data_IF_346410724823
#
_entry.id   IF_346410724823
#
_cell.length_a   1.000
_cell.length_b   1.000
_cell.length_c   1.000
_cell.angle_alpha   90.00
_cell.angle_beta   90.00
_cell.angle_gamma   90.00
#
_symmetry.space_group_name_H-M   'P 1'
#
loop_
_entity.id
_entity.type
_entity.pdbx_description
1 polymer ?
#
# COMPACT_ATOMS: atom_id res chain seq x y z
N UNK A 1 -9.02 3.98 -14.90
CA UNK A 1 -7.39 3.97 -14.34
C UNK A 1 -7.24 2.48 -15.45
N UNK A 2 -6.21 2.91 -15.63
CA UNK A 2 -5.39 1.70 -16.21
C UNK A 2 -4.44 0.77 -15.53
N UNK A 3 -4.08 1.31 -14.44
CA UNK A 3 -3.12 1.53 -13.87
C UNK A 3 -3.73 0.18 -12.84
N UNK A 4 -2.83 -0.94 -12.70
CA UNK A 4 -3.44 -2.29 -11.40
C UNK A 4 -3.52 -0.85 -9.92
N UNK A 5 -4.28 -1.44 -9.57
CA UNK A 5 -4.53 -0.78 -8.13
C UNK A 5 -4.71 -1.95 -6.97
N UNK A 6 -4.16 -1.72 -5.67
CA UNK A 6 -4.41 -2.96 -4.40
C UNK A 6 -4.27 -1.97 -3.73
N UNK A 7 -5.40 -2.77 -2.63
CA UNK A 7 -5.89 -2.04 -1.29
C UNK A 7 -4.57 -2.07 -0.10
N UNK A 8 -4.38 -1.43 0.21
CA UNK A 8 -3.65 -1.57 1.80
C UNK A 8 -3.88 -1.00 3.16
N UNK A 9 -4.77 -1.73 4.10
CA UNK A 9 -5.23 -1.66 5.10
C UNK A 9 -4.98 -1.78 6.11
N UNK A 10 -4.90 -1.33 7.63
CA UNK A 10 -4.71 -1.50 8.77
C UNK A 10 -6.04 -2.81 9.24
N UNK A 11 -7.34 -2.89 8.44
CA UNK A 11 -8.49 -3.35 9.03
C UNK A 11 -8.67 -4.81 8.56
N UNK A 12 -9.68 -4.88 8.94
CA UNK A 12 -9.45 -6.58 8.46
C UNK A 12 -10.27 -7.27 7.13
N UNK A 13 -10.35 -8.35 6.66
CA UNK A 13 -10.95 -8.59 5.23
C UNK A 13 -12.69 -8.38 5.29
N UNK A 14 -13.03 -8.61 6.62
CA UNK A 14 -14.69 -8.20 6.64
C UNK A 14 -15.15 -6.78 6.04
N UNK A 15 -14.58 -6.11 7.01
CA UNK A 15 -14.25 -4.41 6.63
C UNK A 15 -14.24 -3.90 5.65
N UNK A 16 -13.06 -4.49 5.12
CA UNK A 16 -12.61 -4.28 3.33
C UNK A 16 -13.53 -4.47 2.50
N UNK A 17 -14.45 -5.75 2.53
CA UNK A 17 -15.49 -6.22 1.97
C UNK A 17 -16.72 -5.24 2.29
N UNK A 18 -17.14 -4.91 3.68
CA UNK A 18 -18.19 -4.11 3.87
C UNK A 18 -17.99 -2.63 2.95
N UNK A 19 -16.96 -2.21 3.15
CA UNK A 19 -16.39 -0.97 2.49
C UNK A 19 -16.90 -0.72 1.21
N UNK A 20 -15.83 -2.00 0.46
CA UNK A 20 -15.93 -2.02 -1.08
C UNK A 20 -17.40 -1.81 -1.25
N UNK A 21 -18.37 -3.03 -1.30
CA UNK A 21 -19.75 -3.56 -1.70
C UNK A 21 -20.61 -1.84 -1.61
N UNK A 22 -20.30 -1.45 0.19
CA UNK A 22 -21.19 0.05 0.20
C UNK A 22 -21.08 0.71 -1.01
N UNK A 23 -19.70 1.31 -1.91
CA UNK A 23 -19.18 1.99 -2.37
C UNK A 23 -19.74 1.39 -4.43
N UNK A 24 -19.58 -0.26 -4.20
CA UNK A 24 -19.84 -0.34 -5.64
C UNK A 24 -18.08 -0.55 -6.61
N UNK A 25 -17.49 -1.17 -5.54
CA UNK A 25 -15.71 -0.98 -5.51
C UNK A 25 -15.35 -1.83 -6.28
N UNK A 26 -15.99 -2.97 -5.95
CA UNK A 26 -15.66 -4.42 -6.00
C UNK A 26 -14.44 -5.21 -6.86
N UNK A 27 -14.89 -4.86 -7.74
CA UNK A 27 -14.02 -4.81 -9.31
C UNK A 27 -12.98 -4.21 -9.54
N UNK A 28 -13.01 -3.06 -8.69
CA UNK A 28 -12.26 -1.89 -9.16
C UNK A 28 -10.39 -2.53 -8.33
N UNK A 29 -9.79 -3.26 -7.82
CA UNK A 29 -9.01 -3.21 -7.18
C UNK A 29 -8.00 -5.23 -7.47
N UNK A 30 -7.41 -4.88 -7.77
CA UNK A 30 -6.66 -6.51 -7.98
C UNK A 30 -6.30 -6.99 -6.90
N UNK A 31 -5.83 -6.85 -6.04
CA UNK A 31 -5.50 -7.26 -4.66
C UNK A 31 -6.04 -6.10 -3.08
N UNK A 32 -5.78 -7.05 -2.17
CA UNK A 32 -6.08 -6.27 -0.65
C UNK A 32 -5.10 -6.89 0.61
N UNK A 33 -4.31 -5.94 0.93
CA UNK A 33 -3.47 -6.45 1.87
C UNK A 33 -4.06 -5.99 3.19
N UNK A 34 -4.62 -6.41 3.82
CA UNK A 34 -4.86 -6.00 5.23
C UNK A 34 -4.34 -7.18 6.21
N UNK A 35 -4.95 -7.07 7.70
CA UNK A 35 -4.12 -6.94 8.78
C UNK A 35 -3.91 -8.53 8.21
N UNK A 36 -5.13 -9.96 7.80
CA UNK A 36 -4.87 -11.39 7.72
C UNK A 36 -3.25 -11.26 6.66
N UNK A 37 -3.15 -10.47 6.25
CA UNK A 37 -2.21 -10.68 4.58
C UNK A 37 -1.15 -10.53 5.42
N UNK A 38 -0.92 -9.18 6.41
CA UNK A 38 0.14 -9.11 6.96
C UNK A 38 0.84 -10.09 8.35
N UNK A 39 -0.28 -10.58 8.78
CA UNK A 39 -0.31 -10.95 10.24
C UNK A 39 -0.90 -12.78 10.19
N UNK A 40 -0.22 -13.56 9.01
CA UNK A 40 -1.28 -14.71 8.76
C UNK A 40 -1.05 -15.64 9.78
N UNK A 41 0.14 -15.67 10.90
CA UNK A 41 0.20 -16.66 12.12
C UNK A 41 0.11 -16.31 12.97
N UNK A 42 -1.11 -15.33 12.91
CA UNK A 42 -2.11 -15.44 14.12
C UNK A 42 -3.97 -15.37 14.04
N UNK A 43 -3.84 -15.52 12.42
CA UNK A 43 -5.08 -16.39 12.34
C UNK A 43 -5.09 -17.79 13.17
N UNK A 44 -4.32 -18.32 13.25
CA UNK A 44 -4.25 -19.97 13.75
C UNK A 44 -4.42 -20.18 15.44
N UNK A 45 -4.67 -19.12 15.67
CA UNK A 45 -4.08 -19.19 16.76
C UNK A 45 -5.80 -18.26 17.82
N UNK A 46 -7.05 -17.77 17.01
CA UNK A 46 -7.91 -17.34 16.82
C UNK A 46 -9.18 -18.14 16.93
N UNK A 47 -8.85 -19.57 16.83
CA UNK A 47 -9.66 -20.61 16.37
C UNK A 47 -10.55 -20.88 17.93
N UNK A 48 -11.94 -20.81 18.05
CA UNK A 48 -12.46 -20.71 19.46
C UNK A 48 -12.67 -21.97 20.26
N UNK A 49 -11.82 -22.46 21.42
CA UNK A 49 -11.77 -23.14 22.09
C UNK A 49 -11.83 -22.29 23.77
N UNK A 50 -12.59 -21.42 24.53
CA UNK A 50 -13.20 -21.52 25.40
C UNK A 50 -13.68 -19.67 25.80
N UNK A 51 -14.97 -19.51 25.37
CA UNK A 51 -15.51 -18.84 26.47
C UNK A 51 -15.52 -18.19 27.84
N UNK A 52 -14.57 -17.63 28.52
CA UNK A 52 -14.62 -17.34 29.76
C UNK A 52 -13.41 -16.67 30.20
N UNK A 53 -13.06 -15.26 29.44
CA UNK A 53 -12.39 -14.22 29.60
C UNK A 53 -12.38 -12.72 28.94
N UNK A 54 -13.04 -12.05 29.40
CA UNK A 54 -12.65 -10.56 28.61
C UNK A 54 -11.95 -9.93 29.32
N UNK A 55 -10.17 -9.77 28.62
CA UNK A 55 -9.62 -8.69 29.41
C UNK A 55 -10.03 -7.57 29.08
N UNK A 56 -10.02 -6.65 30.17
CA UNK A 56 -10.32 -5.21 30.28
C UNK A 56 -8.92 -4.60 29.55
N UNK A 57 -8.97 -3.25 28.74
CA UNK A 57 -7.92 -2.71 28.07
C UNK A 57 -6.89 -2.72 28.60
N UNK A 58 -5.95 -3.29 27.39
CA UNK A 58 -4.39 -3.53 28.44
C UNK A 58 -3.45 -4.62 27.96
N UNK A 59 -2.57 -4.24 27.24
CA UNK A 59 -1.66 -5.14 26.36
C UNK A 59 -2.00 -6.43 26.11
N UNK A 60 -2.62 -6.92 25.36
CA UNK A 60 -2.85 -8.65 25.34
C UNK A 60 -1.59 -9.53 25.50
N UNK A 61 -0.59 -10.15 26.42
CA UNK A 61 0.11 -10.30 26.60
C UNK A 61 -0.14 -12.10 26.63
N UNK A 62 -0.28 -12.60 25.32
CA UNK A 62 -0.78 -14.49 25.45
C UNK A 62 0.93 -15.07 25.74
N UNK A 63 1.09 -16.17 27.15
CA UNK A 63 1.84 -16.50 27.46
C UNK A 63 2.34 -17.66 26.58
N UNK A 64 3.42 -17.04 25.98
CA UNK A 64 3.84 -18.47 24.81
C UNK A 64 4.68 -19.41 25.86
N UNK A 65 4.01 -20.77 25.67
CA UNK A 65 4.92 -21.83 26.66
C UNK A 65 6.37 -22.05 25.65
N UNK A 66 7.26 -22.15 26.96
CA UNK A 66 8.44 -22.11 26.89
C UNK A 66 9.15 -23.54 26.35
N UNK A 67 10.01 -23.05 25.18
CA UNK A 67 10.80 -23.76 24.24
C UNK A 67 12.45 -23.20 24.80
N UNK A 68 13.02 -24.40 25.63
CA UNK A 68 14.38 -24.37 25.76
C UNK A 68 15.47 -24.13 25.14
N UNK A 69 15.39 -22.54 24.43
CA UNK A 69 16.83 -22.12 23.70
C UNK A 69 16.34 -20.43 23.24
N UNK A 70 16.00 -19.85 24.28
CA UNK A 70 16.56 -18.36 24.86
C UNK A 70 16.04 -17.45 23.55
N UNK A 71 15.13 -17.44 22.37
CA UNK A 71 14.46 -16.55 22.29
C UNK A 71 13.41 -16.27 22.05
N UNK A 72 12.30 -15.24 22.91
CA UNK A 72 10.96 -15.17 22.86
C UNK A 72 10.91 -14.43 21.66
N UNK A 73 10.38 -15.44 20.43
CA UNK A 73 9.69 -14.50 19.45
C UNK A 73 8.21 -13.89 19.45
N UNK A 74 8.08 -12.69 20.54
CA UNK A 74 7.40 -11.93 20.21
C UNK A 74 6.91 -11.29 18.82
N UNK A 75 5.38 -12.55 19.07
CA UNK A 75 4.81 -11.81 17.72
C UNK A 75 4.86 -10.42 17.54
N UNK A 76 5.48 -9.68 16.76
CA UNK A 76 4.97 -8.07 16.51
C UNK A 76 3.83 -8.53 15.91
N UNK A 77 2.59 -7.46 15.55
CA UNK A 77 1.58 -7.11 15.12
C UNK A 77 2.51 -6.41 13.67
N UNK A 78 2.37 -6.60 12.48
CA UNK A 78 2.72 -5.67 11.56
C UNK A 78 1.27 -5.02 10.96
N UNK A 79 1.70 -3.82 10.94
CA UNK A 79 0.37 -2.67 10.84
C UNK A 79 1.31 -1.71 10.31
N UNK A 80 0.75 -0.66 9.33
CA UNK A 80 0.89 0.88 9.09
C UNK A 80 0.88 1.48 10.31
N UNK A 81 2.07 2.67 11.03
CA UNK A 81 2.93 3.01 10.16
C UNK A 81 4.21 2.66 10.40
N UNK A 82 4.34 1.03 10.40
CA UNK A 82 5.59 0.45 10.51
C UNK A 82 6.08 0.67 9.11
N UNK A 83 7.30 0.87 9.31
CA UNK A 83 8.28 0.73 7.29
C UNK A 83 8.28 -0.57 6.86
N UNK A 84 8.39 -1.61 7.93
CA UNK A 84 8.19 -3.02 7.81
C UNK A 84 7.15 -3.81 6.86
N UNK A 85 5.93 -3.26 7.90
CA UNK A 85 4.66 -3.17 7.32
C UNK A 85 4.74 -2.59 5.91
N UNK A 86 5.17 -1.56 5.47
CA UNK A 86 5.06 -0.85 4.13
C UNK A 86 5.83 -2.00 2.86
N UNK A 87 7.16 -2.10 3.47
CA UNK A 87 7.70 -3.04 2.53
C UNK A 87 7.45 -4.41 2.20
N UNK A 88 6.79 -5.16 3.51
CA UNK A 88 6.25 -6.31 3.53
C UNK A 88 4.78 -6.29 2.48
N UNK A 89 4.25 -5.21 2.38
CA UNK A 89 2.60 -5.01 1.76
C UNK A 89 3.32 -4.62 0.32
N UNK A 90 4.78 -4.24 -0.12
CA UNK A 90 5.18 -4.22 -1.39
C UNK A 90 6.38 -5.58 -2.01
N UNK A 91 6.43 -6.34 -1.21
CA UNK A 91 6.69 -7.78 -1.28
C UNK A 91 5.89 -8.72 -1.76
N UNK A 92 4.50 -8.55 -1.24
CA UNK A 92 3.58 -9.34 -1.10
C UNK A 92 2.65 -8.45 -2.44
N UNK A 93 2.57 -7.54 -3.17
CA UNK A 93 2.22 -7.07 -3.84
C UNK A 93 3.08 -7.36 -5.51
N UNK A 94 4.16 -7.95 -5.04
CA UNK A 94 5.03 -7.92 -6.09
C UNK A 94 4.93 -6.22 -7.11
N UNK A 95 5.50 -5.39 -6.46
CA UNK A 95 5.71 -4.15 -7.19
C UNK A 95 6.99 -3.29 -6.54
N UNK A 96 7.40 -2.72 -7.87
CA UNK A 96 8.81 -1.81 -7.96
C UNK A 96 8.36 -0.15 -7.32
N UNK A 97 9.08 -0.55 -6.13
CA UNK A 97 8.59 0.66 -5.07
C UNK A 97 8.98 1.98 -5.80
N UNK A 98 9.85 2.18 -6.41
CA UNK A 98 10.10 3.53 -7.47
C UNK A 98 9.34 3.48 -8.62
N UNK A 99 7.99 2.32 -8.78
CA UNK A 99 7.43 2.85 -9.96
C UNK A 99 5.89 2.88 -8.62
N UNK A 100 5.63 2.86 -8.40
CA UNK A 100 4.49 2.66 -7.37
C UNK A 100 3.72 3.84 -6.59
N UNK A 101 2.89 4.18 -6.75
CA UNK A 101 2.29 5.35 -6.15
C UNK A 101 1.59 5.12 -4.48
N UNK A 102 1.31 5.50 -3.11
CA UNK A 102 1.08 5.25 -2.30
C UNK A 102 0.16 6.50 -2.06
N UNK A 103 -0.89 6.28 -1.48
CA UNK A 103 -2.19 7.47 -1.28
C UNK A 103 -2.55 6.84 0.53
N UNK A 104 -2.37 7.80 1.04
CA UNK A 104 -2.74 7.90 2.52
C UNK A 104 -2.90 9.24 3.09
N UNK A 105 -4.17 9.03 4.19
CA UNK A 105 -4.60 9.92 4.78
C UNK A 105 -3.84 10.44 6.08
N UNK A 106 -3.21 9.62 6.76
CA UNK A 106 -2.04 9.85 7.82
C UNK A 106 -0.77 9.90 7.28
N UNK A 107 -0.58 11.30 7.79
CA UNK A 107 1.16 11.71 7.40
C UNK A 107 2.21 10.75 8.14
N UNK A 108 1.82 10.13 9.14
CA UNK A 108 2.46 8.76 9.66
C UNK A 108 2.75 7.32 8.73
N UNK A 109 1.99 7.16 7.92
CA UNK A 109 1.69 5.96 6.70
C UNK A 109 2.76 6.60 5.54
N UNK A 110 2.80 8.37 5.19
CA UNK A 110 2.87 8.79 4.06
C UNK A 110 4.68 8.84 4.23
N UNK A 111 4.97 9.06 5.62
CA UNK A 111 6.25 9.12 5.82
C UNK A 111 7.37 7.64 5.84
N UNK A 112 6.18 6.67 6.39
CA UNK A 112 6.82 5.16 6.02
C UNK A 112 6.97 4.70 4.49
N UNK A 113 6.14 5.35 3.43
CA UNK A 113 6.03 4.98 2.85
C UNK A 113 7.10 5.44 1.94
N UNK A 114 7.37 6.30 2.10
CA UNK A 114 8.31 7.62 1.40
C UNK A 114 9.27 6.80 1.94
N UNK A 115 10.19 6.25 3.41
CA UNK A 115 11.21 5.60 3.68
C UNK A 115 11.25 4.63 2.76
N UNK A 116 10.37 3.63 2.45
CA UNK A 116 10.29 2.38 1.92
C UNK A 116 10.21 2.46 -0.18
N UNK A 117 10.49 3.87 -0.07
CA UNK A 117 10.90 4.00 -1.43
C UNK A 117 9.82 4.33 -2.98
N UNK A 118 8.82 4.30 -1.71
CA UNK A 118 7.20 4.80 -2.53
C UNK A 118 7.00 5.91 -3.29
N UNK A 119 6.69 6.28 -4.15
CA UNK A 119 6.29 7.95 -4.51
C UNK A 119 4.75 8.12 -3.57
N UNK A 120 4.48 9.07 -3.57
CA UNK A 120 3.62 9.29 -2.06
C UNK A 120 2.66 10.59 -2.50
N UNK A 121 1.28 10.10 -1.64
CA UNK A 121 0.58 11.55 -1.99
C UNK A 121 -0.28 11.39 -0.70
N UNK A 122 -0.11 12.37 0.25
CA UNK A 122 -1.27 12.55 1.14
C UNK A 122 -2.85 13.56 0.65
N UNK A 123 -3.72 12.62 1.35
CA UNK A 123 -5.31 12.93 0.78
C UNK A 123 -5.87 13.80 1.89
N UNK A 124 -6.74 14.59 1.60
CA UNK A 124 -7.74 14.95 2.61
C UNK A 124 -6.65 16.70 2.67
N UNK A 125 -5.99 16.73 2.75
CA UNK A 125 -4.78 18.10 2.84
C UNK A 125 -4.13 18.76 1.41
N UNK A 126 -4.47 19.96 1.18
CA UNK A 126 -3.23 20.89 0.33
C UNK A 126 -2.30 20.78 0.47
N UNK A 127 -2.32 20.55 2.45
CA UNK A 127 -0.77 20.81 2.61
C UNK A 127 -0.10 19.45 2.21
N UNK A 128 0.89 20.11 2.35
CA UNK A 128 2.43 18.79 1.88
C UNK A 128 2.97 18.39 3.10
N UNK A 129 3.13 17.05 4.16
CA UNK A 129 3.83 16.91 4.93
C UNK A 129 5.27 16.16 4.61
N UNK A 130 5.81 15.71 6.00
CA UNK A 130 7.45 15.92 5.74
C UNK A 130 7.29 13.99 4.86
N UNK A 131 8.17 13.95 4.17
CA UNK A 131 7.71 12.59 3.11
C UNK A 131 6.65 12.08 1.85
N UNK A 132 5.62 13.82 2.11
CA UNK A 132 4.74 13.33 0.70
C UNK A 132 5.30 14.01 -0.24
N UNK A 133 5.29 13.74 -1.62
CA UNK A 133 5.48 14.18 -2.90
C UNK A 133 4.56 15.12 -3.55
N UNK A 134 3.07 14.66 -3.47
CA UNK A 134 2.16 15.37 -3.40
C UNK A 134 1.18 15.42 -2.59
N UNK A 135 0.60 16.59 -2.54
CA UNK A 135 -0.81 16.35 -1.71
C UNK A 135 -2.40 16.76 -2.63
N UNK A 136 -3.54 15.92 -1.83
CA UNK A 136 -4.51 16.40 -2.58
C UNK A 136 -5.65 16.40 -1.32
N UNK A 137 -6.60 17.62 -1.74
CA UNK A 137 -7.87 17.40 -0.62
C UNK A 137 -8.68 16.55 -0.82
N UNK A 138 -8.78 16.52 -1.53
CA UNK A 138 -9.69 15.06 -2.11
C UNK A 138 -9.10 13.73 -3.13
N UNK A 139 -9.15 12.72 -3.37
CA UNK A 139 -8.57 11.89 -4.12
C UNK A 139 -9.80 11.74 -4.78
N UNK A 140 -10.88 12.94 -5.58
CA UNK A 140 -11.46 12.61 -6.26
C UNK A 140 -10.54 13.68 -7.57
N UNK A 141 -9.53 14.93 -7.10
CA UNK A 141 -8.69 15.83 -7.88
C UNK A 141 -7.71 14.62 -8.47
N UNK A 142 -7.18 13.78 -8.31
CA UNK A 142 -6.24 12.50 -8.94
C UNK A 142 -5.80 12.93 -10.15
N UNK A 143 -7.01 12.73 -11.32
CA UNK A 143 -6.65 13.13 -12.91
C UNK A 143 -6.28 14.66 -12.68
N UNK A 144 -6.31 15.81 -12.03
CA UNK A 144 -5.95 16.62 -12.33
C UNK A 144 -4.41 16.74 -12.01
N UNK A 145 -4.05 16.17 -11.13
CA UNK A 145 -2.99 16.47 -9.78
C UNK A 145 -1.67 15.39 -10.11
N UNK A 146 -2.06 14.53 -10.82
CA UNK A 146 -1.60 13.48 -11.46
C UNK A 146 -2.43 13.02 -13.03
N UNK A 147 -1.96 13.42 -14.20
CA UNK A 147 -2.22 13.49 -15.48
C UNK A 147 -2.00 12.36 -15.87
N UNK A 148 -0.48 11.95 -16.00
CA UNK A 148 0.59 10.80 -16.50
C UNK A 148 0.31 9.16 -15.83
N UNK A 149 -0.41 9.19 -14.60
CA UNK A 149 -1.15 8.12 -14.02
C UNK A 149 -2.94 7.94 -15.32
N UNK A 150 -2.90 8.88 -15.92
CA UNK A 150 -4.18 8.57 -16.80
C UNK A 150 -3.88 8.71 -17.86
N UNK A 151 -2.98 9.36 -18.93
CA UNK A 151 -2.36 8.94 -20.37
C UNK A 151 -1.95 7.86 -20.35
N UNK A 152 -2.12 7.07 -21.43
CA UNK A 152 -0.98 5.78 -21.53
C UNK A 152 0.03 6.06 -22.14
N UNK A 153 0.76 5.37 -22.54
CA UNK A 153 2.04 5.00 -22.50
C UNK A 153 2.63 5.22 -24.48
N UNK A 154 1.36 5.87 -24.99
CA UNK A 154 1.10 5.95 -26.41
C UNK A 154 2.44 7.27 -26.69
N UNK A 155 2.34 8.58 -26.12
CA UNK A 155 3.13 9.24 -26.62
C UNK A 155 4.54 9.21 -26.69
N UNK A 156 5.23 8.52 -25.83
CA UNK A 156 6.58 8.38 -25.31
C UNK A 156 7.09 7.17 -26.94
N UNK A 157 6.29 6.78 -27.49
CA UNK A 157 6.75 5.78 -28.57
C UNK A 157 6.89 6.66 -29.80
N UNK A 158 6.06 7.33 -30.16
CA UNK A 158 6.10 8.56 -31.19
C UNK A 158 7.09 9.80 -30.61
N UNK A 159 7.43 10.15 -30.34
CA UNK A 159 8.83 10.73 -29.76
C UNK A 159 10.05 10.20 -30.06
N UNK A 160 10.09 8.87 -30.04
CA UNK A 160 11.24 7.69 -29.96
C UNK A 160 11.35 7.66 -31.83
N UNK A 161 10.54 7.52 -32.07
CA UNK A 161 10.37 7.39 -33.45
C UNK A 161 10.92 8.21 -34.57
N UNK A 162 10.19 9.68 -34.58
CA UNK A 162 10.97 11.11 -34.98
C UNK A 162 12.59 11.26 -34.43
N UNK A 163 13.21 10.90 -33.78
CA UNK A 163 14.77 11.41 -33.22
C UNK A 163 15.77 10.61 -34.18
N UNK A 164 15.35 9.09 -34.91
CA UNK A 164 15.82 8.08 -35.43
C UNK A 164 15.99 8.65 -36.89
N UNK A 165 15.73 9.62 -37.36
CA UNK A 165 15.12 9.69 -38.71
C UNK A 165 17.05 10.55 -39.60
N UNK A 166 18.00 9.68 -39.50
CA UNK A 166 19.26 10.53 -39.90
C UNK A 166 19.30 10.38 -41.40
N UNK A 167 19.38 11.97 -41.47
CA UNK A 167 19.62 12.30 -43.50
C UNK A 167 20.56 11.91 -43.64
N UNK A 168 20.82 10.84 -44.87
CA UNK A 168 21.76 10.72 -45.76
C UNK A 168 22.18 11.79 -46.99
N UNK A 169 23.16 12.68 -46.68
CA UNK A 169 23.16 13.02 -47.53
C UNK A 169 24.06 12.62 -49.04
N UNK A 170 23.39 12.58 -50.27
CA UNK A 170 24.48 12.19 -50.96
C UNK A 170 25.04 12.85 -52.00
N UNK A 171 26.48 13.08 -52.30
CA UNK A 171 27.05 13.68 -52.43
C UNK A 171 27.64 12.89 -54.23
N UNK A 172 27.10 13.90 -55.03
CA UNK A 172 27.49 13.31 -56.36
C UNK A 172 28.97 13.05 -57.22
#
# INVERSE_FOLDING_TARGET
>A
MPQRKIIFTNGDKAHVAQVLSRLGLEDCFEGIICFETLNPALETVMDPLDSDSVPEDGDIEVDGQIDSDGVSSKMRILCKPSVEAIEAAIKIADVDPSKTIFFDDSARNIASGKAAGLHTVIVGSSALVPGADHALESIHNIREALPEIWEGQEEQIEQVIQSTAVETVVLA
#
